data_IF_148748150906
#
_entry.id   IF_148748150906
#
_cell.length_a   1.000
_cell.length_b   1.000
_cell.length_c   1.000
_cell.angle_alpha   90.00
_cell.angle_beta   90.00
_cell.angle_gamma   90.00
#
_symmetry.space_group_name_H-M   'P 1'
#
loop_
_entity.id
_entity.type
_entity.pdbx_description
1 polymer ?
#
# COMPACT_ATOMS: atom_id res chain seq x y z
N UNK A 1 -4.09 -15.82 37.17
CA UNK A 1 -3.31 -16.75 36.74
C UNK A 1 -2.74 -15.80 35.36
N UNK A 2 -1.19 -15.96 35.68
CA UNK A 2 -0.08 -15.44 35.25
C UNK A 2 0.19 -15.96 33.56
N UNK A 3 -0.31 -15.53 32.19
CA UNK A 3 -0.50 -15.82 31.47
C UNK A 3 0.99 -16.08 31.14
N UNK A 4 2.07 -16.99 30.71
CA UNK A 4 3.42 -16.78 30.41
C UNK A 4 3.82 -16.26 29.15
N UNK A 5 4.83 -15.29 28.78
CA UNK A 5 4.82 -14.39 28.29
C UNK A 5 5.06 -15.38 26.69
N UNK A 6 4.26 -14.91 25.63
CA UNK A 6 4.04 -15.05 24.19
C UNK A 6 5.37 -14.50 23.89
N UNK A 7 6.06 -15.63 22.65
CA UNK A 7 7.33 -15.07 22.19
C UNK A 7 7.31 -13.49 21.04
N UNK A 8 8.31 -12.84 20.81
CA UNK A 8 8.78 -11.81 20.43
C UNK A 8 8.68 -12.24 19.17
N UNK A 9 7.16 -11.60 18.19
CA UNK A 9 7.08 -11.77 16.84
C UNK A 9 8.43 -11.34 16.11
N UNK A 10 9.50 -12.04 15.59
CA UNK A 10 10.51 -11.70 14.81
C UNK A 10 9.94 -11.60 13.50
N UNK A 11 10.58 -9.87 12.96
CA UNK A 11 10.20 -9.55 11.54
C UNK A 11 10.01 -11.00 10.59
N UNK A 12 11.11 -11.59 10.46
CA UNK A 12 11.86 -12.67 9.93
C UNK A 12 10.43 -13.94 9.82
N UNK A 13 9.80 -13.90 10.61
CA UNK A 13 8.69 -14.72 11.09
C UNK A 13 8.17 -15.72 9.86
N UNK A 14 7.87 -16.82 9.65
CA UNK A 14 7.35 -17.60 8.34
C UNK A 14 5.56 -16.80 8.13
N UNK A 15 5.24 -16.04 9.26
CA UNK A 15 3.44 -16.27 9.26
C UNK A 15 3.10 -14.31 9.04
N UNK A 16 4.11 -13.69 9.31
CA UNK A 16 4.00 -12.24 8.93
C UNK A 16 4.69 -12.05 7.47
N UNK A 17 5.58 -13.05 6.97
CA UNK A 17 6.22 -12.46 5.69
C UNK A 17 5.20 -12.54 4.75
N UNK A 18 4.32 -12.93 4.60
CA UNK A 18 3.57 -12.90 3.33
C UNK A 18 2.45 -11.67 3.31
N UNK A 19 1.93 -11.33 4.46
CA UNK A 19 1.61 -10.06 4.56
C UNK A 19 2.27 -8.87 4.35
N UNK A 20 3.74 -9.40 4.78
CA UNK A 20 4.43 -8.32 5.03
C UNK A 20 4.77 -7.86 3.26
N UNK A 21 5.23 -8.30 2.86
CA UNK A 21 5.61 -8.67 0.87
C UNK A 21 4.80 -8.12 0.43
N UNK A 22 3.46 -8.46 0.59
CA UNK A 22 2.14 -7.55 -0.50
C UNK A 22 2.16 -6.34 0.06
N UNK A 23 2.01 -6.15 1.51
CA UNK A 23 1.91 -4.45 1.45
C UNK A 23 3.57 -4.07 0.79
N UNK A 24 4.25 -4.25 1.51
CA UNK A 24 5.57 -3.82 0.60
C UNK A 24 5.21 -3.89 -0.95
N UNK A 25 5.12 -4.60 -1.51
CA UNK A 25 4.90 -4.88 -3.10
C UNK A 25 3.43 -3.52 -3.46
N UNK A 26 2.41 -3.60 -2.48
CA UNK A 26 1.27 -2.60 -3.17
C UNK A 26 2.07 -1.24 -2.52
N UNK A 27 3.07 -0.94 -1.55
CA UNK A 27 3.16 0.50 -1.53
C UNK A 27 3.95 0.69 -2.67
N UNK A 28 4.97 -0.82 -3.05
CA UNK A 28 6.12 -0.12 -4.24
C UNK A 28 5.09 0.71 -4.88
N UNK A 29 4.00 -0.40 -5.35
CA UNK A 29 3.20 0.12 -7.00
C UNK A 29 2.63 1.45 -6.63
N UNK A 30 2.33 1.96 -5.26
CA UNK A 30 1.90 3.61 -5.51
C UNK A 30 2.51 4.51 -5.60
N UNK A 31 3.31 4.22 -4.81
CA UNK A 31 5.21 5.20 -5.00
C UNK A 31 5.97 5.06 -6.54
N UNK A 32 6.12 3.61 -6.73
CA UNK A 32 6.69 3.77 -8.46
C UNK A 32 5.47 4.78 -9.47
N UNK A 33 4.10 4.46 -9.12
CA UNK A 33 3.17 5.46 -9.99
C UNK A 33 2.93 6.78 -9.80
N UNK A 34 2.92 7.43 -8.78
CA UNK A 34 3.26 8.33 -8.07
C UNK A 34 4.68 9.11 -8.55
N UNK A 35 5.42 8.26 -8.92
CA UNK A 35 7.64 8.65 -9.60
C UNK A 35 6.88 8.92 -10.48
N UNK A 36 6.96 7.95 -11.36
CA UNK A 36 6.65 7.94 -12.84
C UNK A 36 5.72 8.96 -13.39
N UNK A 37 4.29 9.19 -12.58
CA UNK A 37 3.91 10.50 -12.81
C UNK A 37 4.65 11.91 -13.82
N UNK A 38 5.38 12.50 -12.85
CA UNK A 38 5.98 13.29 -13.27
C UNK A 38 6.91 13.37 -14.61
N UNK A 39 7.37 12.26 -14.84
CA UNK A 39 8.08 12.10 -15.92
C UNK A 39 7.07 11.88 -17.24
N UNK A 40 5.67 11.43 -16.91
CA UNK A 40 4.89 10.99 -17.84
C UNK A 40 4.50 12.24 -18.48
N UNK A 41 4.35 12.88 -17.40
CA UNK A 41 3.77 14.15 -17.79
C UNK A 41 4.76 15.24 -18.93
N UNK A 42 6.05 15.01 -18.52
CA UNK A 42 6.99 15.45 -19.52
C UNK A 42 7.06 14.61 -20.35
N UNK A 43 6.72 13.55 -20.72
CA UNK A 43 6.83 13.01 -21.99
C UNK A 43 5.64 13.17 -22.54
N UNK A 44 4.46 13.39 -22.28
CA UNK A 44 3.23 13.46 -23.00
C UNK A 44 3.18 15.01 -23.29
N UNK A 45 2.98 16.02 -22.66
CA UNK A 45 3.29 17.90 -22.75
C UNK A 45 4.45 18.04 -23.59
N UNK A 46 5.72 17.45 -23.72
CA UNK A 46 6.97 17.74 -23.88
C UNK A 46 7.16 19.39 -23.82
N UNK A 47 7.07 19.45 -22.54
CA UNK A 47 7.16 20.68 -21.51
C UNK A 47 8.61 20.56 -20.23
N UNK A 48 9.36 21.57 -20.55
CA UNK A 48 10.37 21.95 -19.32
C UNK A 48 10.09 21.00 -17.97
N UNK A 49 11.01 20.56 -17.20
CA UNK A 49 11.27 19.92 -15.97
C UNK A 49 10.38 20.92 -14.95
N UNK A 50 10.66 22.19 -14.96
CA UNK A 50 9.97 23.28 -14.00
C UNK A 50 8.59 23.16 -14.48
N UNK A 51 7.86 23.42 -15.66
CA UNK A 51 6.72 23.40 -15.76
C UNK A 51 5.36 21.79 -15.44
N UNK A 52 6.30 21.31 -15.76
CA UNK A 52 5.66 19.95 -15.23
C UNK A 52 5.99 19.44 -13.93
N UNK A 53 6.84 19.51 -13.57
CA UNK A 53 6.66 20.02 -11.59
C UNK A 53 5.04 20.91 -11.58
N UNK A 54 5.66 22.03 -11.75
CA UNK A 54 4.04 22.67 -11.50
C UNK A 54 2.22 22.00 -12.29
N UNK A 55 2.39 21.07 -13.00
CA UNK A 55 1.62 20.50 -13.36
C UNK A 55 1.11 19.99 -13.01
N UNK A 56 2.06 18.86 -12.61
CA UNK A 56 2.06 17.59 -11.65
C UNK A 56 1.31 17.95 -10.17
N UNK A 57 2.47 18.89 -9.50
CA UNK A 57 1.81 19.59 -8.04
C UNK A 57 -0.26 20.10 -8.29
N UNK A 58 -0.27 20.84 -9.67
CA UNK A 58 -1.71 21.30 -9.56
C UNK A 58 -2.17 19.77 -9.81
N UNK A 59 -2.23 18.83 -10.29
CA UNK A 59 -3.01 17.68 -10.83
C UNK A 59 -2.73 16.89 -9.14
N UNK A 60 -2.07 16.54 -8.09
CA UNK A 60 -1.86 16.17 -7.08
C UNK A 60 -2.88 16.79 -6.11
N UNK A 61 -2.88 18.34 -6.08
CA UNK A 61 -3.35 19.02 -5.30
C UNK A 61 -4.96 18.96 -5.61
N UNK A 62 -5.39 18.88 -6.67
CA UNK A 62 -6.75 18.57 -7.58
C UNK A 62 -7.58 17.28 -6.85
N UNK A 63 -6.90 16.11 -6.88
CA UNK A 63 -6.60 14.86 -6.30
C UNK A 63 -6.94 14.67 -5.07
N UNK A 64 -5.99 15.51 -4.60
CA UNK A 64 -5.99 15.48 -2.84
C UNK A 64 -7.32 16.21 -2.23
N UNK A 65 -7.60 17.18 -2.87
CA UNK A 65 -9.07 17.89 -2.56
C UNK A 65 -10.21 17.24 -2.87
N UNK A 66 -9.94 16.49 -4.22
CA UNK A 66 -11.27 15.72 -4.19
C UNK A 66 -11.18 14.39 -3.29
N UNK A 67 -10.19 13.58 -3.03
CA UNK A 67 -10.32 12.62 -1.75
C UNK A 67 -10.52 13.17 -0.43
N UNK A 68 -10.15 14.32 0.00
CA UNK A 68 -10.83 14.91 1.11
C UNK A 68 -12.12 15.03 0.86
N UNK A 69 -12.74 15.70 -0.19
CA UNK A 69 -14.41 16.14 0.17
C UNK A 69 -14.71 14.58 0.02
N UNK A 70 -14.47 13.44 -0.61
CA UNK A 70 -14.81 12.31 -1.20
C UNK A 70 -15.12 11.40 0.06
N UNK A 71 -13.41 11.32 1.20
CA UNK A 71 -13.70 10.74 2.19
C UNK A 71 -14.56 11.29 2.98
N UNK A 72 -14.94 12.83 2.89
CA UNK A 72 -16.04 13.79 4.03
C UNK A 72 -16.81 13.26 2.94
N UNK A 73 -17.53 13.01 2.55
CA UNK A 73 -19.09 13.08 1.73
C UNK A 73 -19.34 11.30 1.92
N UNK A 74 -18.30 10.32 2.17
CA UNK A 74 -18.58 9.02 2.48
C UNK A 74 -18.96 9.07 4.15
N UNK A 75 -18.11 9.37 4.88
CA UNK A 75 -18.27 9.61 6.14
C UNK A 75 -19.10 10.26 6.32
N UNK A 76 -20.34 10.89 5.46
CA UNK A 76 -21.29 11.84 6.24
C UNK A 76 -22.60 11.14 5.19
N UNK A 77 -22.27 10.31 4.20
CA UNK A 77 -23.73 9.67 3.67
C UNK A 77 -24.05 8.96 3.69
N UNK A 78 -22.73 7.43 4.32
CA UNK A 78 -23.18 5.98 4.66
C UNK A 78 -23.32 6.33 5.76
N UNK A 79 -24.92 5.56 6.24
CA UNK A 79 -25.58 5.39 7.06
C UNK A 79 -24.72 4.50 8.06
N UNK A 80 -23.86 3.85 7.91
CA UNK A 80 -23.08 2.69 8.65
C UNK A 80 -22.55 3.36 9.86
N UNK A 81 -22.63 3.50 10.98
CA UNK A 81 -22.08 3.94 12.24
C UNK A 81 -20.41 4.22 11.92
N UNK A 82 -19.79 4.80 11.81
CA UNK A 82 -18.33 4.95 11.79
C UNK A 82 -18.01 3.77 13.15
N UNK A 83 -18.57 3.66 14.13
CA UNK A 83 -18.77 2.87 15.45
C UNK A 83 -18.87 1.61 14.67
N UNK A 84 -19.56 1.18 13.89
CA UNK A 84 -19.87 -0.19 13.44
C UNK A 84 -18.39 -0.66 13.01
N UNK A 85 -17.90 -0.25 11.99
CA UNK A 85 -16.73 -0.46 11.18
C UNK A 85 -15.46 -0.26 12.37
N UNK A 86 -15.57 0.80 13.21
CA UNK A 86 -14.75 0.58 14.80
C UNK A 86 -14.92 -0.61 15.31
N UNK A 87 -16.00 -0.92 15.63
CA UNK A 87 -16.45 -2.21 16.28
C UNK A 87 -15.91 -3.26 15.41
N UNK A 88 -16.10 -3.55 14.26
CA UNK A 88 -15.61 -5.02 13.78
C UNK A 88 -13.90 -4.55 13.54
N UNK A 89 -13.90 -3.54 13.67
CA UNK A 89 -12.12 -3.29 13.57
C UNK A 89 -11.63 -3.65 15.20
N UNK A 90 -12.34 -3.16 16.36
CA UNK A 90 -12.18 -3.87 17.71
C UNK A 90 -12.16 -5.33 17.48
N UNK A 91 -13.33 -5.67 17.55
CA UNK A 91 -13.42 -7.37 17.60
C UNK A 91 -12.32 -8.39 16.96
N UNK A 92 -12.10 -7.61 15.99
CA UNK A 92 -11.24 -8.32 14.71
C UNK A 92 -9.50 -8.06 15.57
N UNK A 93 -9.32 -7.01 16.29
CA UNK A 93 -8.38 -6.75 17.48
C UNK A 93 -7.99 -7.36 18.39
N UNK A 94 -9.28 -7.62 19.20
CA UNK A 94 -9.60 -7.91 20.48
C UNK A 94 -9.57 -9.67 20.65
N UNK A 95 -9.22 -10.65 19.14
CA UNK A 95 -8.60 -11.67 18.82
C UNK A 95 -7.02 -11.69 18.60
N UNK A 96 -6.36 -10.44 18.67
CA UNK A 96 -4.85 -10.66 18.27
C UNK A 96 -4.10 -9.65 20.04
N UNK A 97 -3.22 -10.30 20.48
CA UNK A 97 -2.54 -9.85 21.28
C UNK A 97 -2.13 -7.90 21.04
N UNK A 98 -2.67 -7.00 22.17
CA UNK A 98 -1.99 -5.64 21.66
C UNK A 98 -0.34 -5.52 21.31
N UNK A 99 0.55 -6.54 21.86
CA UNK A 99 1.89 -6.22 21.67
C UNK A 99 2.48 -6.97 20.15
N UNK A 100 1.10 -7.91 19.73
CA UNK A 100 1.05 -8.41 18.12
C UNK A 100 0.57 -7.21 17.12
N UNK A 101 -0.17 -6.72 17.89
CA UNK A 101 -0.64 -5.79 16.60
C UNK A 101 0.59 -4.59 16.32
N UNK A 102 1.00 -4.40 17.37
CA UNK A 102 1.88 -2.86 17.59
C UNK A 102 3.32 -3.53 16.98
N UNK A 103 3.71 -4.27 16.82
CA UNK A 103 4.46 -5.09 16.44
C UNK A 103 4.16 -5.23 14.84
N UNK A 104 3.13 -5.98 14.27
CA UNK A 104 2.50 -6.10 13.08
C UNK A 104 2.58 -4.51 12.36
N UNK A 105 2.05 -3.69 12.87
CA UNK A 105 2.23 -2.08 12.83
C UNK A 105 3.09 -1.73 12.06
N UNK A 106 4.28 -1.91 13.58
CA UNK A 106 5.66 -1.46 13.20
C UNK A 106 6.40 -1.99 11.82
N UNK A 107 6.09 -3.31 11.56
CA UNK A 107 6.76 -4.26 10.31
C UNK A 107 5.81 -3.69 9.15
N UNK A 108 4.50 -3.07 9.38
CA UNK A 108 4.08 -2.31 8.23
C UNK A 108 4.51 -0.82 7.78
N UNK A 109 5.01 -0.48 8.79
CA UNK A 109 5.20 0.73 8.67
C UNK A 109 6.85 0.87 8.31
N UNK A 110 7.60 -0.12 8.48
CA UNK A 110 8.74 -0.28 8.21
C UNK A 110 8.93 -0.59 6.33
N UNK A 111 7.77 -1.70 6.07
CA UNK A 111 8.11 -1.96 4.88
C UNK A 111 7.76 -0.93 3.50
N UNK A 112 6.54 -0.24 4.14
CA UNK A 112 5.98 1.39 3.68
C UNK A 112 7.38 2.39 3.61
N UNK A 113 8.20 2.38 4.83
CA UNK A 113 9.51 2.92 4.88
C UNK A 113 10.45 2.14 3.64
N UNK A 114 10.43 0.89 3.31
CA UNK A 114 11.65 0.44 2.88
C UNK A 114 10.88 0.74 1.12
N UNK A 115 10.00 1.12 0.85
CA UNK A 115 9.05 1.08 -0.15
C UNK A 115 9.31 1.99 -1.06
N UNK A 116 9.51 3.58 -0.07
CA UNK A 116 9.74 4.68 0.00
C UNK A 116 11.13 5.26 -0.66
N UNK A 117 12.02 4.31 -0.66
CA UNK A 117 13.50 4.07 -1.31
C UNK A 117 13.51 3.32 -2.43
N UNK A 118 12.90 2.12 -2.14
CA UNK A 118 13.24 0.92 -3.30
C UNK A 118 12.71 1.65 -4.53
N UNK A 119 11.70 1.80 -4.29
CA UNK A 119 10.44 1.89 -5.45
C UNK A 119 10.20 2.72 -6.28
N UNK A 120 10.73 4.57 -5.66
CA UNK A 120 11.23 5.45 -7.07
C UNK A 120 12.56 5.07 -7.55
N UNK A 121 13.53 4.42 -6.86
CA UNK A 121 14.92 3.85 -7.64
C UNK A 121 14.73 3.20 -9.02
N UNK A 122 13.80 2.29 -8.40
CA UNK A 122 13.18 0.83 -9.76
C UNK A 122 12.80 1.66 -10.54
N UNK A 123 11.35 2.43 -10.20
CA UNK A 123 11.02 3.06 -11.02
C UNK A 123 11.06 4.24 -12.11
N UNK A 124 12.50 5.15 -11.75
CA UNK A 124 13.03 5.70 -12.47
C UNK A 124 14.60 4.94 -13.49
N UNK A 125 14.60 3.87 -12.76
CA UNK A 125 16.02 2.83 -13.52
C UNK A 125 15.17 2.25 -14.73
N UNK A 126 14.17 1.88 -14.49
CA UNK A 126 13.03 1.38 -15.16
C UNK A 126 12.73 2.33 -16.28
N UNK A 127 12.06 3.67 -16.20
CA UNK A 127 11.81 4.60 -16.93
C UNK A 127 12.89 4.78 -18.01
N UNK A 128 14.34 4.76 -17.48
CA UNK A 128 15.45 5.07 -17.92
C UNK A 128 15.61 4.56 -19.26
N UNK A 129 15.76 3.09 -18.72
CA UNK A 129 15.81 2.00 -20.20
C UNK A 129 14.70 1.88 -20.51
N UNK A 130 13.32 2.04 -20.13
CA UNK A 130 11.88 2.36 -21.39
C UNK A 130 11.06 2.64 -20.73
N UNK A 131 10.28 3.72 -21.38
CA UNK A 131 9.16 4.36 -20.10
C UNK A 131 7.89 3.32 -20.01
N UNK A 132 7.73 2.57 -20.55
CA UNK A 132 7.16 1.65 -20.56
C UNK A 132 6.93 0.59 -19.41
N UNK A 133 8.54 0.64 -18.73
CA UNK A 133 8.77 -0.68 -18.25
C UNK A 133 8.15 -0.53 -16.45
N UNK A 134 8.05 0.69 -15.74
CA UNK A 134 7.61 1.11 -14.86
C UNK A 134 6.08 0.43 -14.12
N UNK A 135 5.43 0.59 -16.06
CA UNK A 135 3.76 0.56 -15.89
C UNK A 135 3.69 -1.57 -15.72
N UNK A 136 4.78 -1.71 -16.50
CA UNK A 136 4.71 -3.13 -16.83
C UNK A 136 5.15 -4.20 -15.20
N UNK A 137 6.14 -3.37 -14.36
CA UNK A 137 6.33 -3.71 -13.44
C UNK A 137 5.03 -3.57 -12.36
N UNK A 138 4.52 -2.65 -12.24
CA UNK A 138 3.24 -2.75 -11.67
C UNK A 138 2.28 -3.25 -11.99
N UNK A 139 2.04 -3.86 -12.84
CA UNK A 139 0.76 -4.72 -13.71
C UNK A 139 1.45 -6.36 -13.08
N UNK A 140 2.87 -7.00 -13.21
CA UNK A 140 3.43 -7.52 -12.83
C UNK A 140 3.25 -7.88 -11.12
N UNK A 141 3.44 -6.80 -10.49
CA UNK A 141 3.52 -6.73 -8.99
C UNK A 141 1.87 -7.16 -8.60
N UNK A 142 1.53 -6.63 -8.92
CA UNK A 142 -0.40 -6.12 -8.69
C UNK A 142 -1.11 -7.69 -8.94
N UNK A 143 -0.39 -9.00 -10.07
CA UNK A 143 -0.54 -9.62 -10.87
C UNK A 143 -0.07 -10.92 -9.46
N UNK A 144 0.87 -10.71 -9.09
CA UNK A 144 1.97 -11.78 -8.33
C UNK A 144 0.98 -11.38 -6.85
N UNK A 145 0.54 -10.16 -6.56
CA UNK A 145 -0.03 -10.29 -5.44
C UNK A 145 -1.86 -10.41 -5.04
N UNK A 146 -2.34 -10.79 -6.72
CA UNK A 146 -3.69 -10.78 -6.51
C UNK A 146 -3.63 -12.48 -6.91
N UNK A 147 -2.62 -12.95 -7.25
CA UNK A 147 -2.87 -14.69 -7.12
C UNK A 147 -1.82 -15.20 -5.61
N UNK A 148 -1.24 -14.36 -5.18
CA UNK A 148 -0.92 -14.99 -3.69
C UNK A 148 -2.15 -14.82 -2.82
N UNK A 149 -2.96 -13.88 -2.71
CA UNK A 149 -4.05 -13.84 -2.20
C UNK A 149 -5.01 -14.86 -2.31
N UNK A 150 -5.56 -14.59 -3.12
CA UNK A 150 -6.30 -16.15 -4.22
C UNK A 150 -6.19 -17.05 -4.27
N UNK A 151 -4.56 -17.54 -4.07
CA UNK A 151 -4.03 -18.93 -3.43
C UNK A 151 -4.37 -19.12 -1.81
N UNK A 152 -4.27 -17.78 -1.14
CA UNK A 152 -4.72 -18.07 0.79
C UNK A 152 -6.43 -17.98 0.41
N UNK A 153 -6.77 -17.80 -0.15
CA UNK A 153 -8.22 -17.48 -0.25
C UNK A 153 -9.15 -18.68 -0.31
N UNK A 154 -8.26 -19.76 -1.56
CA UNK A 154 -8.43 -20.89 -1.75
C UNK A 154 -8.04 -22.28 -0.91
N UNK A 155 -7.11 -21.95 -0.38
CA UNK A 155 -5.98 -22.24 0.68
C UNK A 155 -7.23 -23.18 2.21
N UNK A 156 -7.85 -22.02 2.61
CA UNK A 156 -8.73 -21.81 3.87
C UNK A 156 -9.67 -22.36 3.10
N UNK A 157 -10.91 -22.13 2.11
CA UNK A 157 -12.08 -22.77 1.80
C UNK A 157 -12.09 -24.05 1.29
N UNK A 158 -10.36 -25.01 1.29
CA UNK A 158 -10.19 -26.41 1.08
C UNK A 158 -9.83 -27.13 2.48
N UNK A 159 -9.80 -26.13 3.98
CA UNK A 159 -9.61 -27.04 4.82
C UNK A 159 -10.91 -26.62 6.14
N UNK A 160 -12.01 -26.17 5.16
CA UNK A 160 -13.56 -26.49 5.57
C UNK A 160 -13.78 -27.22 5.17
#
# INVERSE_FOLDING_TARGET
MVRGAPPRLKMTDARIRRPWLSAFALYSVIAIANSALGFYVIDWLHVDARHAAVVVGYALGCAGLGLIVMQSAVARLLRIAPLQWLRWGALASAAVDAREQGACAGTMSAAQGLSMIVAPLAGTALYDWRPQAPFALIGVLLLLVACATWRSARRAAATQ
#
